data_IF_320591226283
#
_entry.id   IF_320591226283
#
_cell.length_a   1.000
_cell.length_b   1.000
_cell.length_c   1.000
_cell.angle_alpha   90.00
_cell.angle_beta   90.00
_cell.angle_gamma   90.00
#
_symmetry.space_group_name_H-M   'P 1'
#
loop_
_entity.id
_entity.type
_entity.pdbx_description
1 polymer ?
#
# COMPACT_ATOMS: atom_id res chain seq x y z
N UNK A 1 -13.37 -31.70 -17.47
CA UNK A 1 -12.02 -31.33 -16.82
C UNK A 1 -11.54 -29.09 -17.37
N UNK A 2 -12.42 -28.92 -16.93
CA UNK A 2 -12.36 -27.45 -17.00
C UNK A 2 -11.42 -26.80 -16.11
N UNK A 3 -10.75 -26.08 -17.26
CA UNK A 3 -9.65 -25.04 -16.73
C UNK A 3 -9.46 -24.37 -15.77
N UNK A 4 -9.59 -24.27 -14.45
CA UNK A 4 -9.60 -23.30 -13.12
C UNK A 4 -9.08 -22.40 -13.27
N UNK A 5 -8.33 -21.95 -14.47
CA UNK A 5 -7.32 -20.42 -14.76
C UNK A 5 -8.03 -19.01 -14.82
N UNK A 6 -8.54 -18.46 -14.04
CA UNK A 6 -8.84 -17.13 -14.35
C UNK A 6 -9.97 -16.26 -13.53
N UNK A 7 -11.12 -17.45 -12.60
CA UNK A 7 -12.04 -16.91 -11.81
C UNK A 7 -11.85 -15.97 -10.90
N UNK A 8 -10.86 -16.24 -10.08
CA UNK A 8 -10.79 -14.81 -8.76
C UNK A 8 -10.23 -13.93 -9.58
N UNK A 9 -11.06 -12.53 -9.10
CA UNK A 9 -11.02 -11.27 -9.38
C UNK A 9 -9.38 -10.80 -8.75
N UNK A 10 -8.99 -11.42 -7.80
CA UNK A 10 -7.13 -10.73 -7.29
C UNK A 10 -6.37 -11.90 -8.29
N UNK A 11 -6.63 -12.81 -8.69
CA UNK A 11 -5.82 -13.72 -9.98
C UNK A 11 -5.53 -12.21 -11.06
N UNK A 12 -6.17 -11.19 -11.37
CA UNK A 12 -6.13 -10.44 -12.56
C UNK A 12 -5.04 -10.03 -12.52
N UNK A 13 -4.94 -9.03 -11.27
CA UNK A 13 -4.05 -7.91 -10.42
C UNK A 13 -2.69 -8.93 -10.71
N UNK A 14 -2.57 -9.77 -10.13
CA UNK A 14 -1.67 -10.88 -9.82
C UNK A 14 -0.86 -10.80 -10.85
N UNK A 15 -1.21 -11.50 -11.43
CA UNK A 15 -0.86 -11.65 -13.38
C UNK A 15 -0.64 -10.94 -14.66
N UNK A 16 -0.27 -9.75 -13.45
CA UNK A 16 0.58 -8.16 -14.35
C UNK A 16 -0.93 -7.93 -15.40
N UNK A 17 -2.12 -7.71 -15.43
CA UNK A 17 -2.94 -6.64 -15.48
C UNK A 17 -2.32 -5.61 -15.48
N UNK A 18 -2.52 -4.89 -16.64
CA UNK A 18 -2.19 -3.42 -16.30
C UNK A 18 -3.06 -2.75 -15.87
N UNK A 19 -2.73 -1.85 -14.72
CA UNK A 19 -3.98 -0.87 -14.13
C UNK A 19 -4.79 -0.35 -14.78
N UNK A 20 -4.54 0.18 -16.51
CA UNK A 20 -5.71 1.09 -16.67
C UNK A 20 -6.83 0.40 -17.41
N UNK A 21 -6.48 -1.34 -17.45
CA UNK A 21 -7.77 -2.10 -17.98
C UNK A 21 -8.29 -2.41 -16.54
N UNK A 22 -7.45 -2.71 -15.63
CA UNK A 22 -8.72 -2.85 -14.11
C UNK A 22 -10.13 -1.61 -14.49
N UNK A 23 -9.78 -0.64 -14.79
CA UNK A 23 -11.49 0.14 -14.84
C UNK A 23 -12.18 0.11 -15.65
N UNK A 24 -11.96 -1.41 -16.79
CA UNK A 24 -12.61 -1.79 -17.71
C UNK A 24 -13.18 -3.22 -16.85
N UNK A 25 -12.34 -3.76 -16.03
CA UNK A 25 -13.05 -5.23 -15.58
C UNK A 25 -13.61 -5.51 -14.55
N UNK A 26 -15.31 -6.00 -15.51
CA UNK A 26 -16.60 -6.45 -14.80
C UNK A 26 -15.87 -7.47 -13.81
N UNK A 27 -15.04 -8.65 -14.05
CA UNK A 27 -14.48 -9.17 -13.04
C UNK A 27 -14.29 -8.71 -11.68
N UNK A 28 -13.39 -7.59 -11.91
CA UNK A 28 -12.30 -6.91 -10.85
C UNK A 28 -13.78 -6.05 -10.21
N UNK A 29 -15.06 -5.82 -11.05
CA UNK A 29 -15.47 -4.82 -10.18
C UNK A 29 -17.08 -5.54 -9.43
N UNK A 30 -17.49 -6.53 -10.45
CA UNK A 30 -18.77 -7.13 -10.03
C UNK A 30 -18.41 -9.05 -9.75
N UNK A 31 -17.26 -9.46 -9.72
CA UNK A 31 -16.84 -10.61 -9.66
C UNK A 31 -17.07 -11.59 -10.53
N UNK A 32 -17.40 -12.70 -10.29
CA UNK A 32 -17.24 -14.49 -10.57
C UNK A 32 -18.65 -14.21 -10.73
N UNK A 33 -19.87 -14.51 -12.54
CA UNK A 33 -20.59 -15.00 -12.08
C UNK A 33 -21.65 -16.07 -11.32
N UNK A 34 -21.07 -16.63 -10.29
CA UNK A 34 -21.47 -17.37 -9.59
C UNK A 34 -21.73 -16.57 -8.35
N UNK A 35 -21.04 -15.37 -8.10
CA UNK A 35 -21.31 -14.46 -6.66
C UNK A 35 -22.16 -13.47 -6.96
N UNK A 36 -22.57 -13.25 -8.42
CA UNK A 36 -23.65 -12.13 -8.90
C UNK A 36 -24.80 -12.83 -9.07
N UNK A 37 -25.11 -14.09 -9.10
CA UNK A 37 -26.60 -14.89 -9.43
C UNK A 37 -27.36 -15.44 -7.66
N UNK A 38 -25.75 -15.60 -6.68
CA UNK A 38 -26.46 -15.51 -5.36
C UNK A 38 -27.08 -14.56 -4.83
N UNK A 39 -27.00 -13.19 -4.91
CA UNK A 39 -26.89 -12.14 -4.41
C UNK A 39 -28.92 -12.21 -4.04
N UNK A 40 -29.87 -13.06 -4.93
CA UNK A 40 -31.19 -12.21 -4.55
C UNK A 40 -31.41 -13.49 -3.55
N UNK A 41 -30.57 -14.42 -3.19
CA UNK A 41 -31.04 -15.66 -1.73
C UNK A 41 -30.35 -15.27 -0.54
N UNK A 42 -30.01 -14.04 -0.73
CA UNK A 42 -28.20 -14.22 0.90
C UNK A 42 -29.38 -12.71 0.83
N UNK A 43 -29.80 -11.64 0.69
CA UNK A 43 -30.83 -10.68 0.98
C UNK A 43 -32.10 -10.99 2.35
N UNK A 44 -32.66 -12.30 2.23
CA UNK A 44 -33.45 -12.71 3.14
C UNK A 44 -32.85 -12.82 4.49
N UNK A 45 -31.54 -13.48 4.60
CA UNK A 45 -31.28 -13.80 6.39
C UNK A 45 -30.14 -12.73 6.58
N UNK A 46 -30.14 -12.12 5.86
CA UNK A 46 -29.22 -10.76 6.01
C UNK A 46 -29.77 -9.92 7.42
N UNK A 47 -30.96 -9.87 7.58
CA UNK A 47 -31.06 -9.06 8.86
C UNK A 47 -30.32 -9.87 10.27
N UNK A 48 -30.21 -10.78 10.26
CA UNK A 48 -29.31 -11.19 11.24
C UNK A 48 -28.05 -10.98 11.29
N UNK A 49 -27.03 -10.80 10.18
CA UNK A 49 -26.08 -10.94 9.94
C UNK A 49 -25.64 -9.49 10.75
N UNK A 50 -25.97 -8.02 10.34
CA UNK A 50 -25.39 -6.95 10.96
C UNK A 50 -25.89 -6.99 12.42
N UNK A 51 -26.51 -7.69 13.01
CA UNK A 51 -26.64 -7.63 14.82
C UNK A 51 -25.93 -8.32 14.79
N UNK A 52 -25.02 -9.56 14.41
CA UNK A 52 -23.96 -10.46 14.94
C UNK A 52 -23.08 -9.83 15.95
N UNK A 53 -22.77 -10.25 17.05
CA UNK A 53 -21.73 -9.75 17.70
C UNK A 53 -20.35 -9.79 16.87
N UNK A 54 -19.99 -10.57 16.35
CA UNK A 54 -19.18 -11.12 15.67
C UNK A 54 -18.63 -9.62 14.86
N UNK A 55 -20.11 -9.25 13.57
CA UNK A 55 -19.85 -8.50 12.69
C UNK A 55 -19.58 -7.01 13.24
N UNK A 56 -20.24 -6.18 14.65
CA UNK A 56 -20.61 -5.49 15.56
C UNK A 56 -18.85 -5.31 15.92
N UNK A 57 -17.95 -6.25 16.16
CA UNK A 57 -16.40 -6.42 16.63
C UNK A 57 -15.44 -6.03 15.48
N UNK A 58 -16.02 -6.18 14.67
CA UNK A 58 -14.74 -6.19 12.73
C UNK A 58 -15.35 -5.01 12.67
N UNK A 59 -15.99 -4.63 12.76
CA UNK A 59 -16.81 -3.06 11.96
C UNK A 59 -15.56 -1.88 12.92
N UNK A 60 -14.94 -1.80 12.00
CA UNK A 60 -13.84 -0.64 12.11
C UNK A 60 -14.57 0.64 12.21
N UNK A 61 -14.90 1.24 13.36
CA UNK A 61 -14.97 2.95 13.67
C UNK A 61 -14.68 3.73 12.39
N UNK A 62 -15.63 4.13 11.15
CA UNK A 62 -15.00 4.96 10.70
C UNK A 62 -14.58 6.24 10.38
N UNK A 63 -14.78 6.58 12.06
CA UNK A 63 -13.95 7.74 12.95
C UNK A 63 -12.09 7.75 12.85
N UNK A 64 -11.61 6.91 12.02
CA UNK A 64 -10.77 7.13 12.51
C UNK A 64 -9.40 7.21 10.93
N UNK A 65 -9.09 8.50 11.02
CA UNK A 65 -7.91 8.68 10.08
C UNK A 65 -8.09 8.35 8.30
N UNK A 66 -8.93 9.21 7.80
CA UNK A 66 -8.47 9.18 6.21
C UNK A 66 -7.09 9.13 5.94
N UNK A 67 -6.48 8.00 5.76
CA UNK A 67 -4.86 8.08 5.35
C UNK A 67 -4.88 8.69 4.01
N UNK A 68 -4.92 10.13 3.72
CA UNK A 68 -4.89 10.65 2.62
C UNK A 68 -3.31 10.62 2.70
N UNK A 69 -2.69 10.08 1.46
CA UNK A 69 -1.57 9.96 0.88
C UNK A 69 -1.34 11.22 -0.16
N UNK A 70 -0.36 11.98 1.11
CA UNK A 70 -0.35 13.44 0.37
C UNK A 70 0.99 13.33 -0.49
N UNK A 71 0.73 12.83 -1.71
CA UNK A 71 1.95 13.34 -2.37
C UNK A 71 2.14 14.70 -2.88
N UNK A 72 2.97 15.50 -1.13
CA UNK A 72 3.23 16.19 -1.10
C UNK A 72 4.86 15.98 -2.09
N UNK A 73 5.11 17.00 -3.10
CA UNK A 73 6.09 17.25 -4.28
C UNK A 73 7.42 17.22 -3.24
N UNK A 74 7.82 16.02 -3.43
CA UNK A 74 9.53 16.03 -2.42
C UNK A 74 10.39 16.83 -3.51
N UNK A 75 10.60 18.23 -2.68
CA UNK A 75 11.96 18.39 -3.37
C UNK A 75 12.89 17.52 -3.34
N UNK A 76 13.16 16.88 -4.72
CA UNK A 76 13.98 16.01 -4.62
C UNK A 76 15.95 16.80 -4.28
N UNK A 77 16.05 16.72 -3.36
CA UNK A 77 17.31 17.09 -2.95
C UNK A 77 18.47 17.44 -4.25
N UNK A 78 18.64 18.66 -4.76
CA UNK A 78 19.96 18.66 -5.98
C UNK A 78 20.84 17.45 -5.79
N UNK A 79 21.13 17.53 -4.84
CA UNK A 79 22.59 16.23 -4.83
C UNK A 79 22.12 15.14 -5.12
N UNK A 80 20.83 14.37 -5.35
CA UNK A 80 20.54 13.22 -5.68
C UNK A 80 20.29 12.92 -7.35
N UNK A 81 19.86 14.39 -7.91
CA UNK A 81 20.45 14.47 -9.20
C UNK A 81 21.93 14.35 -10.01
N UNK A 82 22.80 14.80 -9.32
CA UNK A 82 23.80 14.88 -8.91
C UNK A 82 24.92 13.78 -9.09
N UNK A 83 24.57 12.72 -7.76
CA UNK A 83 25.01 11.45 -7.61
C UNK A 83 24.66 9.78 -8.95
N UNK A 84 25.39 9.97 -9.82
CA UNK A 84 25.56 8.99 -10.71
C UNK A 84 25.20 7.01 -9.67
N UNK A 85 26.14 6.72 -8.47
CA UNK A 85 25.79 6.03 -8.01
C UNK A 85 25.16 6.61 -6.51
N UNK A 86 23.93 5.53 -6.03
CA UNK A 86 23.91 5.07 -5.02
C UNK A 86 24.24 4.89 -3.86
N UNK A 87 25.32 4.13 -4.14
CA UNK A 87 26.80 4.04 -2.81
C UNK A 87 27.01 5.48 -2.49
N UNK A 88 27.41 6.00 -3.28
CA UNK A 88 27.95 7.61 -3.14
C UNK A 88 26.69 8.30 -2.66
N UNK A 89 25.82 8.24 -3.16
CA UNK A 89 24.83 9.29 -2.26
C UNK A 89 25.03 8.73 -0.57
N UNK A 90 24.83 7.02 -0.35
CA UNK A 90 24.50 7.00 1.21
C UNK A 90 25.83 7.52 1.56
N UNK A 91 26.62 7.13 1.15
CA UNK A 91 27.89 8.09 2.03
C UNK A 91 28.01 9.41 2.31
N UNK A 92 27.37 9.98 1.54
CA UNK A 92 27.38 11.44 1.37
C UNK A 92 26.06 12.16 2.33
N UNK A 93 25.50 11.25 2.90
CA UNK A 93 24.40 11.19 4.18
C UNK A 93 24.37 11.11 4.90
N UNK A 94 25.49 9.51 5.43
CA UNK A 94 26.13 9.59 5.99
C UNK A 94 27.26 10.64 6.89
N UNK A 95 27.97 10.56 6.08
CA UNK A 95 28.79 12.06 6.36
C UNK A 95 28.41 13.48 6.83
N UNK A 96 27.22 13.79 6.62
CA UNK A 96 26.05 15.03 6.69
C UNK A 96 25.58 14.45 7.97
N UNK A 97 25.22 13.22 8.10
CA UNK A 97 24.78 12.97 9.65
C UNK A 97 25.69 12.78 10.51
N UNK A 98 26.60 12.34 10.16
CA UNK A 98 28.08 11.84 11.37
C UNK A 98 28.92 14.06 11.36
N UNK A 99 28.94 15.03 10.73
CA UNK A 99 29.24 15.75 10.57
C UNK A 99 27.97 17.10 11.64
N UNK A 100 27.23 16.31 11.41
CA UNK A 100 25.70 16.84 12.31
C UNK A 100 26.39 16.55 13.76
N UNK A 101 26.33 15.41 14.13
CA UNK A 101 26.66 15.13 15.60
C UNK A 101 28.15 15.82 16.15
N UNK A 102 28.52 15.75 15.28
CA UNK A 102 30.04 16.24 15.66
C UNK A 102 30.44 17.78 16.19
N UNK A 103 29.29 18.15 15.27
CA UNK A 103 29.11 19.61 15.48
C UNK A 103 28.70 20.00 16.50
N UNK A 104 27.75 19.00 17.08
CA UNK A 104 26.89 19.74 18.06
C UNK A 104 27.27 19.12 19.92
N UNK A 105 28.74 17.98 19.51
CA UNK A 105 29.32 17.54 20.56
C UNK A 105 30.79 18.00 19.99
N UNK A 106 31.27 19.08 20.25
CA UNK A 106 32.82 19.29 19.94
C UNK A 106 33.84 18.78 20.51
N UNK A 107 33.54 17.80 21.82
CA UNK A 107 34.37 17.69 23.16
C UNK A 107 34.51 16.28 22.93
N UNK A 108 33.54 15.34 22.02
CA UNK A 108 33.43 14.41 21.94
C UNK A 108 33.60 13.44 20.26
N UNK A 109 35.24 14.09 19.80
CA UNK A 109 35.36 14.05 18.32
C UNK A 109 35.63 12.35 18.30
N UNK A 110 34.58 11.62 17.93
CA UNK A 110 34.83 10.24 17.83
C UNK A 110 35.94 9.97 16.88
N UNK A 111 37.01 9.80 16.95
CA UNK A 111 38.70 9.55 16.67
C UNK A 111 37.74 8.42 16.02
N UNK A 112 38.37 7.95 14.81
CA UNK A 112 37.36 6.52 14.06
C UNK A 112 38.52 5.23 14.89
N UNK A 113 37.68 4.89 15.27
CA UNK A 113 38.35 2.72 15.55
C UNK A 113 38.21 2.43 14.45
#
# INVERSE_FOLDING_TARGET
MATLIGTKSADVISRGLDPEKIQQSDLWWFGPFFLQERVVNLASDCNDIHNSELYQRELKDNQGDSVCLLMQDIEILPVINKCSSFVKLQRIIAWCVRFKENARNPLQTTAGS
#
